data_IF_512067215717
#
_entry.id   IF_512067215717
#
_cell.length_a   1.000
_cell.length_b   1.000
_cell.length_c   1.000
_cell.angle_alpha   90.00
_cell.angle_beta   90.00
_cell.angle_gamma   90.00
#
_symmetry.space_group_name_H-M   'P 1'
#
loop_
_entity.id
_entity.type
_entity.pdbx_description
1 polymer ?
#
# COMPACT_ATOMS: atom_id res chain seq x y z
N UNK A 1 8.66 12.30 -19.66
CA UNK A 1 9.07 11.82 -18.22
C UNK A 1 8.89 13.05 -17.58
N UNK A 2 9.44 14.26 -18.15
CA UNK A 2 9.43 15.58 -17.68
C UNK A 2 8.19 16.15 -16.86
N UNK A 3 6.72 15.41 -17.54
CA UNK A 3 5.79 15.43 -17.02
C UNK A 3 5.56 15.12 -15.34
N UNK A 4 6.16 14.05 -15.44
CA UNK A 4 5.84 13.15 -14.44
C UNK A 4 6.54 13.50 -13.24
N UNK A 5 7.28 13.64 -13.18
CA UNK A 5 8.62 14.50 -12.02
C UNK A 5 7.70 15.99 -11.92
N UNK A 6 7.38 16.57 -12.63
CA UNK A 6 6.92 18.00 -12.23
C UNK A 6 5.32 18.34 -11.46
N UNK A 7 4.55 16.88 -11.60
CA UNK A 7 3.46 16.72 -10.85
C UNK A 7 3.23 15.78 -9.64
N UNK A 8 4.18 14.95 -9.80
CA UNK A 8 4.15 14.20 -9.13
C UNK A 8 5.80 13.99 -8.09
N UNK A 9 5.74 13.85 -6.54
CA UNK A 9 6.98 13.46 -5.94
C UNK A 9 6.96 12.02 -5.95
N UNK A 10 7.96 11.78 -6.05
CA UNK A 10 8.53 9.75 -6.20
C UNK A 10 9.47 9.31 -5.19
N UNK A 11 8.48 8.80 -4.12
CA UNK A 11 9.23 8.46 -3.48
C UNK A 11 10.00 6.81 -3.04
N UNK A 12 11.29 6.52 -4.03
CA UNK A 12 11.49 5.42 -3.79
C UNK A 12 12.54 4.44 -3.17
N UNK A 13 12.12 3.60 -2.97
CA UNK A 13 13.45 2.88 -1.75
C UNK A 13 13.85 1.94 -2.78
N UNK A 14 15.34 1.67 -2.46
CA UNK A 14 15.93 0.66 -3.48
C UNK A 14 15.89 -0.52 -2.99
N UNK A 15 16.01 -0.42 -1.77
CA UNK A 15 16.87 -1.72 -1.05
C UNK A 15 15.31 -1.51 0.42
N UNK A 16 14.26 -2.36 0.25
CA UNK A 16 13.90 -2.17 1.69
C UNK A 16 14.41 -3.31 2.67
N UNK A 17 14.92 -4.52 2.67
CA UNK A 17 15.74 -4.96 3.05
C UNK A 17 17.06 -5.48 3.04
N UNK A 18 17.66 -4.87 3.31
CA UNK A 18 19.14 -4.94 3.30
C UNK A 18 19.94 -5.25 4.08
N UNK A 19 19.56 -6.23 5.23
CA UNK A 19 20.28 -7.12 5.69
C UNK A 19 20.26 -8.89 5.43
N UNK A 20 19.01 -8.81 5.08
CA UNK A 20 18.46 -10.02 3.74
C UNK A 20 19.60 -10.33 2.48
N UNK A 21 19.52 -9.20 1.94
CA UNK A 21 20.54 -8.81 0.77
C UNK A 21 21.71 -8.87 1.07
N UNK A 22 22.35 -8.38 1.69
CA UNK A 22 23.56 -8.46 2.17
C UNK A 22 23.97 -9.89 2.54
N UNK A 23 23.06 -10.19 3.14
CA UNK A 23 23.23 -12.34 3.56
C UNK A 23 23.09 -12.69 2.62
N UNK A 24 22.58 -12.96 1.35
CA UNK A 24 21.92 -13.25 0.10
C UNK A 24 23.90 -13.39 -0.72
N UNK A 25 24.15 -12.20 -0.95
CA UNK A 25 25.44 -12.03 -1.63
C UNK A 25 26.76 -12.42 -0.49
N UNK A 26 26.68 -13.01 0.36
CA UNK A 26 27.60 -13.31 1.00
C UNK A 26 28.21 -15.42 1.08
N UNK A 27 27.77 -15.43 -0.20
CA UNK A 27 27.62 -17.34 -0.50
C UNK A 27 26.65 -17.55 -1.74
N UNK A 28 27.27 -18.28 -2.58
CA UNK A 28 26.70 -18.89 -3.71
C UNK A 28 25.90 -20.23 -3.09
N UNK A 29 26.50 -20.24 -2.23
CA UNK A 29 25.29 -21.51 -1.64
C UNK A 29 23.42 -21.30 -1.44
N UNK A 30 22.81 -22.18 -2.22
CA UNK A 30 21.33 -21.98 -2.65
C UNK A 30 20.78 -21.38 -0.87
N UNK A 31 21.11 -22.45 0.07
CA UNK A 31 20.40 -21.53 1.37
C UNK A 31 20.99 -20.28 1.83
N UNK A 32 21.93 -19.85 0.55
CA UNK A 32 22.19 -18.46 1.54
C UNK A 32 21.68 -17.49 0.30
N UNK A 33 21.85 -17.85 -0.58
CA UNK A 33 21.57 -17.00 -1.87
C UNK A 33 20.33 -17.16 -2.61
N UNK A 34 19.64 -17.56 -2.07
CA UNK A 34 18.27 -17.52 -2.29
C UNK A 34 17.10 -17.33 -1.17
N UNK A 35 18.05 -16.61 -0.06
CA UNK A 35 17.24 -15.99 1.28
C UNK A 35 16.44 -15.15 1.09
N UNK A 36 15.15 -15.57 1.38
CA UNK A 36 14.19 -14.67 1.49
C UNK A 36 13.94 -13.35 2.41
N UNK A 37 13.59 -13.67 3.59
CA UNK A 37 13.11 -13.26 5.05
C UNK A 37 14.49 -12.19 5.20
N UNK A 38 13.96 -11.03 6.57
CA UNK A 38 14.87 -10.35 6.73
C UNK A 38 15.85 -10.83 7.86
N UNK A 39 17.05 -10.51 8.36
CA UNK A 39 17.84 -11.18 9.16
C UNK A 39 17.59 -10.77 11.27
N UNK A 40 16.02 -10.54 11.72
CA UNK A 40 16.00 -10.90 12.76
C UNK A 40 16.24 -12.07 13.85
N UNK A 41 16.85 -11.23 14.88
CA UNK A 41 17.26 -12.27 15.70
C UNK A 41 16.66 -13.79 15.81
N UNK A 42 17.29 -15.27 16.18
CA UNK A 42 16.94 -16.71 16.03
C UNK A 42 15.87 -16.34 16.80
N UNK A 43 14.49 -17.53 16.38
CA UNK A 43 13.47 -17.60 17.10
C UNK A 43 13.29 -19.55 17.64
N UNK A 44 13.50 -19.78 18.61
CA UNK A 44 14.01 -21.03 19.28
C UNK A 44 12.41 -21.84 19.66
N UNK A 45 12.12 -22.84 18.86
CA UNK A 45 10.93 -23.35 19.42
C UNK A 45 11.00 -24.78 19.52
N UNK A 46 10.84 -25.35 20.54
CA UNK A 46 11.03 -26.92 20.79
C UNK A 46 9.78 -27.77 20.40
N UNK A 47 10.29 -28.87 19.66
CA UNK A 47 9.63 -29.83 18.97
C UNK A 47 9.83 -31.16 19.31
N UNK A 48 8.79 -31.56 19.56
CA UNK A 48 8.93 -33.37 20.13
C UNK A 48 7.65 -34.24 19.29
N UNK A 49 8.71 -34.85 18.31
CA UNK A 49 8.13 -35.94 17.03
C UNK A 49 7.69 -36.64 17.36
N UNK A 50 8.08 -37.65 19.12
CA UNK A 50 6.90 -38.36 19.11
C UNK A 50 6.77 -38.42 20.87
N UNK A 51 5.90 -38.89 21.40
CA UNK A 51 5.65 -39.13 22.81
C UNK A 51 7.23 -39.54 23.75
N UNK A 52 8.14 -40.74 23.24
CA UNK A 52 8.81 -41.20 23.25
C UNK A 52 10.51 -40.26 23.10
N UNK A 53 10.48 -39.26 22.10
CA UNK A 53 11.60 -38.94 21.63
C UNK A 53 11.71 -37.82 22.78
N UNK A 54 12.97 -37.26 22.32
CA UNK A 54 13.97 -36.13 23.03
C UNK A 54 13.30 -34.82 22.60
N UNK A 55 13.02 -33.88 23.37
CA UNK A 55 12.75 -32.70 23.52
C UNK A 55 14.25 -31.84 21.96
N UNK A 56 13.71 -31.54 20.93
CA UNK A 56 14.82 -31.05 20.09
C UNK A 56 14.43 -29.42 20.28
N UNK A 57 15.72 -28.46 20.36
CA UNK A 57 15.38 -26.53 20.03
C UNK A 57 15.83 -26.67 19.03
N UNK A 58 14.94 -26.29 17.98
CA UNK A 58 15.04 -25.52 16.48
C UNK A 58 15.16 -24.32 16.58
N UNK A 59 16.16 -23.32 16.20
CA UNK A 59 16.32 -21.65 15.86
C UNK A 59 16.40 -21.46 14.60
N UNK A 60 15.37 -20.63 14.15
CA UNK A 60 15.42 -20.07 13.07
C UNK A 60 15.30 -18.50 12.74
N UNK A 61 16.01 -17.54 11.63
CA UNK A 61 15.82 -16.50 11.31
C UNK A 61 15.47 -15.82 11.14
N UNK A 62 14.71 -14.49 10.77
CA UNK A 62 14.23 -13.45 10.22
C UNK A 62 12.26 -14.18 9.65
N UNK A 63 12.26 -12.56 9.59
CA UNK A 63 10.48 -12.59 9.16
C UNK A 63 10.46 -12.18 7.54
N UNK A 64 9.43 -12.79 6.97
CA UNK A 64 8.80 -12.73 5.57
C UNK A 64 8.11 -11.45 5.62
N UNK A 65 9.00 -9.93 5.38
CA UNK A 65 8.40 -8.75 5.36
C UNK A 65 7.76 -8.52 5.07
N UNK A 66 7.12 -9.35 3.58
CA UNK A 66 5.30 -9.20 3.02
C UNK A 66 4.01 -10.25 3.46
N UNK A 67 4.36 -11.00 4.44
CA UNK A 67 3.31 -11.10 5.38
C UNK A 67 3.61 -10.46 6.71
N UNK A 68 4.18 -9.51 7.10
CA UNK A 68 4.32 -8.59 8.31
C UNK A 68 3.25 -7.49 8.31
N UNK A 69 2.50 -7.21 7.40
CA UNK A 69 1.36 -5.92 7.74
C UNK A 69 0.24 -6.37 8.17
N UNK A 70 -0.16 -4.89 8.46
CA UNK A 70 -1.71 -5.49 9.66
C UNK A 70 -2.79 -4.93 8.57
N UNK A 71 -2.82 -6.45 7.49
CA UNK A 71 -4.17 -6.37 6.81
C UNK A 71 -3.84 -7.94 6.80
N UNK A 72 -5.38 -8.25 7.70
CA UNK A 72 -5.91 -9.58 8.01
C UNK A 72 -4.30 -10.50 8.36
N UNK A 73 -3.63 -10.25 9.38
CA UNK A 73 -2.49 -10.71 9.47
C UNK A 73 -2.46 -11.85 10.36
N UNK A 74 -1.51 -12.84 9.51
CA UNK A 74 -2.16 -14.41 9.68
C UNK A 74 -2.94 -14.99 9.59
N UNK A 75 -3.79 -14.62 8.94
CA UNK A 75 -5.60 -15.57 8.70
C UNK A 75 -5.24 -16.51 7.66
N UNK A 76 -4.86 -15.99 6.57
CA UNK A 76 -4.04 -17.28 5.39
C UNK A 76 -2.96 -17.15 4.32
N UNK A 77 -2.07 -17.43 3.71
CA UNK A 77 -0.69 -17.69 3.30
C UNK A 77 0.27 -17.54 4.00
N UNK A 78 0.02 -17.47 5.12
CA UNK A 78 1.21 -16.89 6.35
C UNK A 78 1.40 -17.91 7.11
N UNK A 79 2.65 -18.54 8.06
CA UNK A 79 2.96 -19.04 8.98
C UNK A 79 3.06 -18.37 10.58
N UNK A 80 3.18 -18.77 11.30
CA UNK A 80 3.24 -19.03 12.60
C UNK A 80 4.47 -19.85 13.56
N UNK A 81 5.32 -20.59 12.19
CA UNK A 81 6.82 -21.39 12.47
C UNK A 81 7.43 -20.53 11.74
N UNK A 82 8.41 -20.02 12.88
CA UNK A 82 9.56 -19.54 12.77
C UNK A 82 10.62 -19.98 11.68
N UNK A 83 10.32 -21.04 11.99
CA UNK A 83 11.39 -21.88 10.29
C UNK A 83 10.68 -21.83 8.59
N UNK A 84 9.56 -21.46 8.72
CA UNK A 84 8.97 -20.89 7.50
C UNK A 84 9.30 -20.27 6.58
N UNK A 85 9.55 -19.83 5.41
CA UNK A 85 9.64 -19.11 4.60
C UNK A 85 8.76 -17.66 4.35
N UNK A 86 7.45 -18.25 4.87
CA UNK A 86 6.70 -17.01 4.94
C UNK A 86 5.90 -17.05 6.34
N UNK A 87 7.35 -17.28 7.26
CA UNK A 87 6.83 -17.16 8.76
C UNK A 87 6.46 -14.99 9.03
N UNK A 88 5.42 -15.16 9.25
CA UNK A 88 4.68 -13.55 9.94
C UNK A 88 4.94 -12.33 10.37
N UNK A 89 6.31 -13.40 11.24
CA UNK A 89 6.55 -12.54 12.67
C UNK A 89 5.65 -12.37 13.97
N UNK A 90 6.38 -11.87 14.88
CA UNK A 90 5.27 -12.10 16.44
C UNK A 90 4.40 -11.43 16.49
N UNK A 91 4.14 -10.22 15.56
CA UNK A 91 2.77 -9.31 15.58
C UNK A 91 3.00 -8.46 14.43
N UNK A 92 2.17 -7.90 13.87
CA UNK A 92 2.11 -7.39 12.25
C UNK A 92 3.06 -6.13 12.44
N UNK A 93 3.59 -5.60 11.77
CA UNK A 93 4.89 -4.28 11.90
C UNK A 93 5.83 -4.58 13.18
N UNK A 94 6.49 -5.96 13.71
CA UNK A 94 7.39 -6.61 14.21
C UNK A 94 8.61 -6.54 13.78
N UNK A 95 9.16 -6.01 12.68
CA UNK A 95 10.21 -5.58 12.07
C UNK A 95 10.25 -4.41 11.62
N UNK A 96 11.64 -3.75 11.92
CA UNK A 96 11.76 -2.33 11.62
C UNK A 96 11.85 -1.92 10.29
N UNK A 97 11.81 -2.63 9.49
CA UNK A 97 11.76 -2.21 8.07
C UNK A 97 10.55 -2.17 7.28
N UNK A 98 9.59 -3.48 7.71
CA UNK A 98 7.80 -2.57 7.64
C UNK A 98 7.21 -1.78 8.32
N UNK A 99 8.12 -1.57 9.66
CA UNK A 99 7.63 -0.26 10.42
C UNK A 99 8.03 1.00 10.05
N UNK A 100 9.00 1.24 9.17
CA UNK A 100 9.45 2.20 8.16
C UNK A 100 8.79 2.42 7.28
N UNK A 101 8.58 1.56 6.38
CA UNK A 101 7.07 1.68 5.30
C UNK A 101 5.78 2.30 6.27
N UNK A 102 5.38 1.28 7.25
CA UNK A 102 4.26 2.11 7.92
C UNK A 102 4.05 3.45 8.06
N UNK A 103 5.23 4.03 9.12
CA UNK A 103 5.77 4.99 9.41
C UNK A 103 5.91 6.37 8.68
N UNK A 104 6.04 5.83 7.32
CA UNK A 104 6.59 7.06 6.13
C UNK A 104 4.96 6.87 5.91
N UNK A 105 4.19 6.14 5.29
CA UNK A 105 3.18 6.60 4.88
C UNK A 105 2.03 6.95 5.65
N UNK A 106 2.04 6.60 6.90
CA UNK A 106 1.20 7.49 7.69
C UNK A 106 1.65 8.65 8.28
N UNK A 107 3.08 9.34 8.25
CA UNK A 107 2.83 10.14 8.50
C UNK A 107 2.37 11.23 7.62
N UNK A 108 2.30 10.56 6.06
CA UNK A 108 1.37 11.05 4.59
C UNK A 108 0.68 10.76 4.39
N UNK A 109 -0.56 10.50 5.47
CA UNK A 109 -2.20 9.97 4.99
C UNK A 109 -2.70 11.07 4.28
N UNK A 110 -3.18 10.30 2.90
CA UNK A 110 -4.10 11.12 1.93
C UNK A 110 -3.13 11.91 1.04
N UNK A 111 -1.69 11.70 1.10
CA UNK A 111 -0.86 12.43 0.25
C UNK A 111 -0.05 11.09 -0.27
N UNK A 112 -0.08 10.33 -0.27
CA UNK A 112 0.54 8.93 -1.31
C UNK A 112 -0.64 8.56 -1.85
N UNK A 113 -0.35 8.76 -3.11
CA UNK A 113 -1.58 8.08 -4.51
C UNK A 113 -1.85 7.11 -5.27
N UNK A 114 -0.59 6.53 -5.10
CA UNK A 114 -0.02 5.13 -5.52
C UNK A 114 0.99 4.57 -4.72
N UNK A 115 1.16 3.30 -4.79
CA UNK A 115 1.80 2.50 -3.62
C UNK A 115 2.16 1.29 -5.29
N UNK A 116 3.53 1.35 -5.02
CA UNK A 116 4.08 0.31 -5.87
C UNK A 116 5.44 -0.70 -5.10
N UNK A 117 5.18 -1.81 -5.09
CA UNK A 117 5.64 -3.01 -4.89
C UNK A 117 6.55 -3.93 -6.03
N UNK A 118 7.65 -4.40 -6.27
CA UNK A 118 8.49 -4.82 -6.85
C UNK A 118 9.23 -6.08 -6.45
N UNK A 119 8.42 -7.43 -7.07
CA UNK A 119 9.48 -8.62 -6.61
C UNK A 119 9.01 -9.27 -7.74
N UNK A 120 10.20 -10.65 -7.41
CA UNK A 120 9.83 -11.18 -9.27
C UNK A 120 9.68 -13.09 -8.27
N UNK A 121 9.02 -14.18 -9.03
CA UNK A 121 9.00 -14.01 -10.53
C UNK A 121 8.04 -14.10 -10.32
N UNK A 122 7.40 -14.15 -11.90
CA UNK A 122 6.34 -15.14 -12.46
C UNK A 122 5.76 -13.96 -13.85
N UNK A 123 5.92 -13.28 -14.04
CA UNK A 123 5.53 -12.16 -14.50
C UNK A 123 3.76 -11.98 -14.88
N UNK A 124 4.22 -11.07 -13.20
CA UNK A 124 2.41 -10.73 -12.56
C UNK A 124 2.33 -9.49 -12.00
N UNK A 125 1.16 -8.87 -13.07
CA UNK A 125 0.90 -7.20 -12.64
C UNK A 125 -0.59 -7.44 -11.61
N UNK A 126 -0.02 -7.15 -10.02
CA UNK A 126 -1.37 -7.75 -9.10
C UNK A 126 -1.97 -6.67 -8.78
N UNK A 127 -3.17 -6.58 -8.44
CA UNK A 127 -3.68 -5.55 -7.87
C UNK A 127 -4.69 -6.01 -6.41
N UNK A 128 -4.52 -5.34 -5.37
CA UNK A 128 -5.53 -5.67 -4.70
C UNK A 128 -6.91 -6.59 -4.56
N UNK A 129 -7.52 -7.24 -3.77
CA UNK A 129 -6.54 -7.57 -2.52
C UNK A 129 -6.07 -9.29 -3.21
N UNK A 130 -4.96 -9.86 -1.78
CA UNK A 130 -4.10 -11.09 -1.94
C UNK A 130 -4.70 -11.70 -0.68
N UNK A 131 -5.07 -11.28 0.09
CA UNK A 131 -5.20 -12.39 1.12
C UNK A 131 -6.74 -13.29 1.43
N UNK A 132 -7.31 -12.85 0.25
CA UNK A 132 -8.76 -13.80 0.25
C UNK A 132 -9.00 -13.98 -1.43
N UNK A 133 -10.03 -14.75 -1.66
CA UNK A 133 -10.21 -15.31 -3.07
C UNK A 133 -11.29 -14.88 -3.75
N UNK A 134 -11.96 -14.04 -4.74
CA UNK A 134 -12.87 -13.41 -4.94
C UNK A 134 -13.54 -12.08 -3.59
N UNK A 135 -12.11 -11.80 -3.30
CA UNK A 135 -12.62 -10.09 -2.40
C UNK A 135 -11.90 -9.05 -3.50
N UNK A 136 -13.09 -8.03 -3.23
CA UNK A 136 -12.48 -7.08 -3.97
C UNK A 136 -12.82 -5.72 -3.35
N UNK A 137 -11.78 -4.65 -3.97
CA UNK A 137 -12.21 -3.34 -3.61
C UNK A 137 -13.00 -2.34 -4.41
N UNK A 138 -13.88 -1.48 -4.03
CA UNK A 138 -14.83 -0.36 -4.66
C UNK A 138 -14.66 -0.26 -5.88
N UNK A 139 -13.17 -0.05 -6.14
CA UNK A 139 -12.88 0.83 -7.17
C UNK A 139 -11.88 -0.22 -8.13
N UNK A 140 -12.29 -2.19 -8.00
CA UNK A 140 -11.29 -2.58 -8.80
C UNK A 140 -11.64 -2.86 -10.22
N UNK A 141 -13.02 -2.68 -10.60
CA UNK A 141 -12.69 -2.31 -12.22
C UNK A 141 -11.01 -0.89 -12.83
N UNK A 142 -11.75 -0.10 -11.98
CA UNK A 142 -10.71 0.86 -12.38
C UNK A 142 -9.36 0.69 -12.51
N UNK A 143 -8.54 0.06 -11.29
CA UNK A 143 -7.60 -0.93 -10.66
C UNK A 143 -7.00 -1.98 -11.74
N UNK A 144 -8.19 -2.91 -12.13
CA UNK A 144 -7.66 -3.45 -13.23
C UNK A 144 -7.92 -3.44 -14.43
N UNK A 145 -8.29 -1.99 -15.30
CA UNK A 145 -8.40 -1.52 -16.29
C UNK A 145 -6.84 -0.67 -16.34
N UNK A 146 -6.74 -0.03 -15.22
CA UNK A 146 -5.23 0.25 -15.50
C UNK A 146 -4.12 -0.82 -15.64
N UNK A 147 -4.25 -1.92 -14.85
CA UNK A 147 -3.27 -2.80 -14.17
C UNK A 147 -3.27 -3.50 -16.44
N UNK A 148 -4.05 -3.44 -16.97
CA UNK A 148 -4.30 -4.04 -18.00
C UNK A 148 -3.77 -3.51 -19.26
N UNK A 149 -3.78 -1.70 -19.28
CA UNK A 149 -3.33 -0.86 -19.71
C UNK A 149 -1.46 -0.42 -19.42
N UNK A 150 -1.26 -0.77 -18.44
CA UNK A 150 -0.07 -1.31 -17.82
C UNK A 150 0.96 -2.07 -18.71
N UNK A 151 0.18 -3.47 -18.55
CA UNK A 151 0.71 -4.96 -19.14
C UNK A 151 1.17 -4.54 -20.40
N UNK A 152 -0.11 -4.05 -21.14
CA UNK A 152 -0.24 -3.66 -22.87
C UNK A 152 0.72 -2.67 -23.15
N UNK A 153 1.45 -1.76 -22.05
CA UNK A 153 2.57 -1.01 -22.31
C UNK A 153 3.59 -1.67 -22.14
N UNK A 154 4.42 -2.40 -21.12
CA UNK A 154 5.12 -3.07 -21.20
C UNK A 154 5.16 -4.41 -22.04
N UNK A 155 4.16 -4.70 -22.52
CA UNK A 155 4.38 -5.53 -23.73
C UNK A 155 4.76 -4.97 -25.00
N UNK A 156 4.37 -4.29 -25.35
CA UNK A 156 4.69 -3.59 -26.32
C UNK A 156 6.48 -3.14 -26.77
N UNK A 157 7.43 -3.16 -25.67
CA UNK A 157 8.79 -2.95 -25.91
C UNK A 157 9.13 -4.38 -26.35
N UNK A 158 9.06 -5.47 -25.80
CA UNK A 158 9.81 -6.83 -26.15
C UNK A 158 8.95 -8.14 -26.43
N UNK A 159 7.55 -8.22 -26.00
CA UNK A 159 6.66 -9.20 -26.08
C UNK A 159 6.14 -9.55 -24.97
N UNK A 160 6.81 -9.60 -23.69
CA UNK A 160 6.81 -9.88 -22.54
C UNK A 160 5.29 -10.15 -22.05
N UNK A 161 4.23 -11.05 -21.63
CA UNK A 161 3.26 -10.85 -21.44
C UNK A 161 3.35 -11.37 -19.96
N UNK A 162 2.29 -10.07 -19.11
CA UNK A 162 2.45 -10.32 -17.95
C UNK A 162 0.43 -10.64 -17.50
N UNK A 163 0.32 -11.59 -16.80
CA UNK A 163 -1.48 -12.05 -16.00
C UNK A 163 -1.70 -11.00 -14.98
N UNK A 164 -2.18 -10.19 -15.06
CA UNK A 164 -3.10 -9.29 -14.63
C UNK A 164 -4.16 -9.69 -14.08
N UNK A 165 -4.36 -9.52 -12.27
CA UNK A 165 -5.46 -10.04 -11.59
C UNK A 165 -5.57 -10.11 -10.08
N UNK A 166 -6.05 -10.04 -9.24
CA UNK A 166 -5.64 -10.12 -7.94
C UNK A 166 -4.78 -11.19 -7.40
N UNK A 167 -4.30 -10.85 -6.36
CA UNK A 167 -2.93 -11.88 -5.84
C UNK A 167 -3.36 -13.17 -5.53
N UNK A 168 -4.51 -13.09 -4.91
CA UNK A 168 -5.32 -14.53 -4.31
C UNK A 168 -6.10 -15.06 -5.96
N UNK A 169 -6.35 -14.31 -6.56
CA UNK A 169 -7.07 -15.12 -7.70
C UNK A 169 -5.99 -15.22 -9.15
N UNK A 170 -4.97 -14.89 -9.00
CA UNK A 170 -3.89 -15.70 -9.91
C UNK A 170 -2.56 -16.05 -9.00
N UNK A 171 -2.42 -16.27 -8.03
CA UNK A 171 -1.41 -17.05 -7.12
C UNK A 171 -1.79 -18.17 -6.07
N UNK A 172 -2.27 -17.29 -4.97
CA UNK A 172 -2.78 -17.49 -4.13
C UNK A 172 -3.40 -16.95 -3.01
N UNK A 173 -4.30 -17.00 -2.10
CA UNK A 173 -4.01 -16.19 -1.14
C UNK A 173 -2.98 -16.08 0.18
N UNK A 174 -2.19 -14.73 0.35
CA UNK A 174 -1.82 -14.36 1.11
C UNK A 174 -2.12 -13.09 2.14
N UNK A 175 -2.19 -13.21 3.33
CA UNK A 175 -2.34 -12.11 4.32
C UNK A 175 -1.08 -11.43 4.70
N UNK A 176 -1.05 -10.19 5.21
CA UNK A 176 -0.22 -9.25 5.51
C UNK A 176 1.13 -8.76 4.41
N UNK A 177 -0.11 -8.91 3.30
CA UNK A 177 0.91 -8.03 2.51
C UNK A 177 1.16 -6.16 2.27
N UNK A 178 2.04 -6.03 1.73
CA UNK A 178 2.29 -4.21 1.57
C UNK A 178 1.28 -3.40 0.67
N UNK A 179 0.97 -4.03 -0.38
CA UNK A 179 -0.13 -3.45 -1.06
C UNK A 179 -1.58 -3.55 -1.16
N UNK A 180 -1.43 -4.94 0.08
CA UNK A 180 -3.31 -4.99 0.53
C UNK A 180 -3.39 -3.92 1.49
N UNK A 181 -2.49 -3.60 2.84
CA UNK A 181 -2.28 -2.25 3.76
C UNK A 181 -2.25 -1.71 3.34
N UNK A 182 -1.50 -1.00 2.10
CA UNK A 182 -1.31 0.12 1.57
C UNK A 182 -3.03 0.62 0.99
N UNK A 183 -3.87 -0.12 0.30
CA UNK A 183 -4.89 -0.06 -0.28
C UNK A 183 -6.25 0.05 1.03
N UNK A 184 -6.03 -0.83 2.02
CA UNK A 184 -7.27 -1.39 2.81
C UNK A 184 -7.04 -0.71 3.76
N UNK A 185 -5.96 -0.32 4.46
CA UNK A 185 -5.38 0.26 6.03
C UNK A 185 -5.60 1.96 5.38
N UNK A 186 -4.72 2.16 4.31
CA UNK A 186 -3.68 3.29 4.22
C UNK A 186 -4.79 3.88 3.36
N UNK A 187 -5.94 3.51 2.59
CA UNK A 187 -6.71 4.26 1.75
C UNK A 187 -5.88 4.90 0.04
N UNK A 188 -4.53 4.13 -0.45
CA UNK A 188 -3.64 4.09 -1.36
C UNK A 188 -4.49 3.85 -2.35
N UNK A 189 -5.23 4.87 -3.63
CA UNK A 189 -5.87 4.12 -4.26
C UNK A 189 -5.47 3.26 -5.08
N UNK A 190 -4.20 3.85 -6.13
CA UNK A 190 -3.56 2.68 -6.82
C UNK A 190 -2.50 2.02 -6.46
N UNK A 191 -2.87 1.11 -5.96
CA UNK A 191 -2.14 0.18 -5.41
C UNK A 191 -1.26 -0.87 -6.27
N UNK A 192 -0.26 -1.43 -6.04
CA UNK A 192 -0.30 -3.02 -7.13
C UNK A 192 1.09 -3.32 -6.52
N UNK A 193 0.99 -4.60 -6.77
CA UNK A 193 2.72 -5.67 -6.85
C UNK A 193 2.74 -5.99 -8.62
N UNK A 194 4.35 -5.80 -8.61
CA UNK A 194 4.67 -6.71 -9.72
C UNK A 194 5.90 -7.81 -9.32
N UNK A 195 5.04 -8.75 -10.03
CA UNK A 195 5.98 -10.25 -10.11
C UNK A 195 6.75 -10.19 -11.43
N UNK A 196 7.63 -9.82 -11.61
CA UNK A 196 8.72 -9.45 -12.52
C UNK A 196 9.26 -10.72 -12.95
N UNK A 197 10.18 -10.51 -14.30
CA UNK A 197 10.55 -11.59 -14.75
C UNK A 197 11.24 -12.44 -14.42
N UNK A 198 11.77 -13.82 -14.42
CA UNK A 198 11.30 -14.70 -15.59
C UNK A 198 9.75 -14.82 -15.81
N UNK A 199 9.05 -16.08 -16.06
CA UNK A 199 7.77 -16.64 -15.96
C UNK A 199 7.99 -17.54 -15.26
N UNK A 200 6.84 -17.93 -14.46
CA UNK A 200 6.39 -19.12 -13.46
C UNK A 200 7.22 -19.97 -14.11
N UNK A 201 6.91 -20.69 -14.95
CA UNK A 201 7.93 -22.18 -15.22
C UNK A 201 9.34 -21.67 -15.03
N UNK A 202 9.62 -21.12 -14.75
CA UNK A 202 11.70 -21.26 -15.25
C UNK A 202 11.67 -21.40 -13.42
N UNK A 203 12.54 -22.59 -13.31
CA UNK A 203 12.97 -23.26 -12.30
C UNK A 203 13.49 -22.49 -10.88
N UNK A 204 14.48 -21.48 -11.74
CA UNK A 204 15.76 -20.60 -11.32
C UNK A 204 15.61 -19.39 -11.67
N UNK A 205 13.95 -18.77 -11.32
CA UNK A 205 13.74 -17.51 -11.59
C UNK A 205 14.43 -16.51 -11.13
N UNK A 206 14.63 -16.59 -9.81
CA UNK A 206 15.36 -16.10 -8.77
C UNK A 206 16.70 -15.72 -9.16
N UNK A 207 17.54 -16.41 -10.63
CA UNK A 207 18.53 -16.28 -10.76
C UNK A 207 18.60 -15.69 -12.36
N UNK A 208 17.73 -14.55 -12.54
CA UNK A 208 17.74 -14.05 -13.62
C UNK A 208 19.26 -13.86 -14.13
N UNK A 209 19.49 -14.23 -15.94
CA UNK A 209 20.41 -13.49 -16.21
C UNK A 209 20.90 -11.89 -16.13
N UNK A 210 22.16 -11.21 -16.11
CA UNK A 210 22.33 -9.96 -15.77
C UNK A 210 22.66 -9.11 -17.11
N UNK A 211 22.04 -9.74 -18.37
CA UNK A 211 21.75 -9.06 -19.62
C UNK A 211 19.95 -9.22 -19.74
N UNK A 212 19.02 -9.90 -18.45
CA UNK A 212 17.94 -9.33 -18.62
C UNK A 212 17.29 -8.17 -17.68
N UNK A 213 18.49 -7.58 -17.48
CA UNK A 213 18.36 -6.44 -15.82
C UNK A 213 17.60 -5.36 -16.81
N UNK A 214 18.64 -4.64 -17.71
CA UNK A 214 18.07 -3.77 -18.67
C UNK A 214 16.69 -3.93 -19.36
N UNK A 215 16.34 -5.04 -19.87
CA UNK A 215 15.03 -5.21 -20.94
C UNK A 215 13.98 -5.40 -19.94
N UNK A 216 14.12 -5.64 -18.17
CA UNK A 216 12.95 -5.86 -17.44
C UNK A 216 12.59 -4.58 -16.85
N UNK A 217 14.04 -3.72 -16.53
CA UNK A 217 13.96 -1.83 -16.05
C UNK A 217 13.22 -1.46 -17.02
N UNK A 218 13.28 -1.80 -18.27
CA UNK A 218 12.63 -0.97 -19.41
C UNK A 218 11.28 -0.69 -19.56
N UNK A 219 10.96 -2.46 -19.70
CA UNK A 219 9.08 -2.81 -19.84
C UNK A 219 8.57 -2.90 -18.63
N UNK A 220 9.06 -2.50 -17.55
CA UNK A 220 8.35 -2.24 -16.06
C UNK A 220 8.41 -0.61 -16.26
N UNK A 221 8.75 0.12 -16.93
CA UNK A 221 8.91 1.19 -16.62
C UNK A 221 7.95 1.75 -17.41
N UNK A 222 7.37 1.19 -18.70
CA UNK A 222 6.50 1.61 -19.52
C UNK A 222 5.45 1.33 -18.14
N UNK A 223 4.95 0.26 -17.57
CA UNK A 223 3.96 0.04 -17.04
C UNK A 223 3.59 1.11 -15.75
N UNK A 224 4.98 1.72 -15.24
CA UNK A 224 5.02 2.81 -14.54
C UNK A 224 4.21 3.51 -14.49
N UNK A 225 4.91 4.41 -16.19
CA UNK A 225 4.52 5.40 -16.66
C UNK A 225 3.05 5.05 -16.76
N UNK A 226 2.11 4.21 -17.31
CA UNK A 226 0.92 4.36 -17.07
C UNK A 226 0.29 4.52 -15.83
N UNK A 227 0.53 3.43 -15.15
CA UNK A 227 -0.18 3.86 -13.65
C UNK A 227 -0.17 5.44 -13.28
N UNK A 228 1.24 5.83 -13.48
CA UNK A 228 1.40 7.11 -13.12
C UNK A 228 0.74 8.35 -13.54
N UNK A 229 0.06 7.75 -14.83
CA UNK A 229 -0.76 9.18 -15.71
C UNK A 229 -1.97 8.54 -14.96
N UNK A 230 -2.48 7.59 -14.81
CA UNK A 230 -3.62 7.58 -13.87
C UNK A 230 -3.90 7.97 -12.47
N UNK A 231 -2.94 7.85 -12.09
CA UNK A 231 -2.62 8.59 -10.64
C UNK A 231 -3.11 10.06 -11.10
N UNK A 232 -2.26 10.50 -11.81
CA UNK A 232 -2.35 11.78 -12.33
C UNK A 232 -4.30 12.62 -12.74
N UNK A 233 -4.28 11.46 -13.72
CA UNK A 233 -5.73 12.28 -13.80
C UNK A 233 -7.27 11.96 -12.44
N UNK A 234 -6.79 10.99 -11.89
CA UNK A 234 -7.74 10.92 -10.60
C UNK A 234 -7.31 12.15 -9.79
N UNK A 235 -6.34 12.25 -9.46
CA UNK A 235 -6.31 13.77 -8.38
C UNK A 235 -6.17 15.00 -9.05
N UNK A 236 -6.30 14.91 -10.74
CA UNK A 236 -7.07 16.79 -11.40
C UNK A 236 -8.75 16.65 -11.29
N UNK A 237 -8.98 15.34 -11.47
CA UNK A 237 -10.44 14.79 -11.09
C UNK A 237 -11.16 15.20 -10.53
N UNK A 238 -10.41 14.90 -9.18
CA UNK A 238 -11.08 15.01 -7.91
C UNK A 238 -11.05 16.56 -7.56
N UNK A 239 -9.70 17.62 -7.72
CA UNK A 239 -9.79 19.40 -7.90
C UNK A 239 -10.99 19.41 -8.20
N UNK A 240 -11.59 19.29 -9.82
CA UNK A 240 -13.01 19.75 -10.46
C UNK A 240 -14.07 19.49 -9.62
N UNK A 241 -14.16 18.20 -9.24
CA UNK A 241 -15.28 17.71 -8.44
C UNK A 241 -15.35 18.23 -6.84
N UNK A 242 -14.37 19.09 -6.90
CA UNK A 242 -14.11 19.20 -4.97
C UNK A 242 -15.23 20.79 -5.68
N UNK A 243 -16.15 21.00 -4.36
CA UNK A 243 -17.02 22.07 -4.13
C UNK A 243 -16.04 23.12 -4.38
N UNK A 244 -16.67 24.69 -5.17
CA UNK A 244 -15.84 25.67 -4.69
C UNK A 244 -15.16 26.48 -3.67
N UNK A 245 -14.40 26.33 -3.06
CA UNK A 245 -14.02 26.69 -2.15
C UNK A 245 -15.02 28.42 -1.92
N UNK A 246 -15.72 28.03 -0.45
CA UNK A 246 -16.66 29.17 -0.50
C UNK A 246 -16.17 29.70 0.08
N UNK A 247 -15.94 31.44 -0.50
CA UNK A 247 -15.24 32.48 0.02
C UNK A 247 -16.44 32.96 0.77
N UNK A 248 -15.73 32.84 1.84
CA UNK A 248 -16.25 33.12 3.60
C UNK A 248 -16.67 33.97 4.09
N UNK A 249 -16.50 35.32 3.34
CA UNK A 249 -17.46 36.31 3.21
C UNK A 249 -18.52 36.92 3.39
N UNK A 250 -19.38 35.77 2.76
CA UNK A 250 -21.09 35.22 2.71
C UNK A 250 -21.50 34.69 3.75
N UNK A 251 -20.97 34.25 4.48
CA UNK A 251 -21.29 33.55 5.78
C UNK A 251 -21.62 33.95 7.18
N UNK A 252 -21.59 35.67 7.31
CA UNK A 252 -22.03 36.22 8.38
C UNK A 252 -23.11 37.26 8.06
N UNK A 253 -24.85 36.21 7.67
CA UNK A 253 -25.62 37.19 7.28
C UNK A 253 -26.60 36.53 8.02
N UNK A 254 -27.81 36.84 9.34
CA UNK A 254 -29.03 36.56 9.47
C UNK A 254 -30.09 36.25 7.95
N UNK A 255 -29.97 35.17 8.10
CA UNK A 255 -31.30 34.26 7.18
C UNK A 255 -32.28 34.11 7.32
N UNK A 256 -32.72 34.53 8.49
CA UNK A 256 -33.96 34.69 8.56
C UNK A 256 -34.76 36.17 10.13
N UNK A 257 -35.61 36.86 9.03
CA UNK A 257 -36.25 38.32 10.25
C UNK A 257 -36.44 38.33 11.50
N UNK A 258 -36.58 36.82 11.82
CA UNK A 258 -36.91 37.03 13.10
C UNK A 258 -35.59 36.62 13.83
N UNK A 259 -34.56 36.75 13.31
CA UNK A 259 -33.19 36.14 14.06
C UNK A 259 -32.59 36.77 15.31
N UNK A 260 -33.70 37.80 15.24
CA UNK A 260 -33.00 39.21 16.38
C UNK A 260 -33.85 39.28 17.69
N UNK A 261 -35.13 38.50 17.51
CA UNK A 261 -36.25 38.20 18.45
C UNK A 261 -35.45 36.62 19.08
N UNK A 262 -35.26 35.66 18.23
CA UNK A 262 -35.05 34.66 18.67
C UNK A 262 -33.30 34.37 19.55
N UNK A 263 -32.59 35.56 19.51
CA UNK A 263 -31.74 35.68 20.03
C UNK A 263 -31.12 36.32 21.20
N UNK A 264 -32.33 37.51 21.46
CA UNK A 264 -32.61 38.13 22.55
C UNK A 264 -33.59 37.01 23.55
N UNK A 265 -34.23 36.06 22.98
CA UNK A 265 -34.67 34.88 23.99
C UNK A 265 -33.95 33.71 24.24
N UNK A 266 -32.93 34.10 24.12
CA UNK A 266 -31.85 32.97 24.28
C UNK A 266 -32.07 31.63 23.63
N UNK A 267 -32.49 31.63 22.22
CA UNK A 267 -32.28 30.75 21.31
C UNK A 267 -30.56 30.13 20.58
N UNK A 268 -30.26 31.11 21.10
CA UNK A 268 -28.87 30.80 20.15
C UNK A 268 -27.87 30.16 21.48
N UNK A 269 -28.25 29.20 22.50
CA UNK A 269 -27.73 28.65 23.13
C UNK A 269 -28.76 27.40 23.48
N UNK A 270 -29.69 27.43 22.37
CA UNK A 270 -30.93 26.03 22.63
C UNK A 270 -30.92 25.29 21.27
N UNK A 271 -30.58 26.34 19.86
CA UNK A 271 -30.90 25.36 18.88
C UNK A 271 -29.86 25.43 18.28
N UNK A 272 -29.28 24.35 18.00
CA UNK A 272 -28.13 24.33 17.17
C UNK A 272 -28.13 25.14 15.25
N UNK A 273 -29.32 24.55 15.01
CA UNK A 273 -29.56 25.18 13.79
C UNK A 273 -29.48 27.09 13.67
N UNK A 274 -29.12 27.77 14.94
CA UNK A 274 -29.04 29.39 14.66
C UNK A 274 -27.41 29.34 14.21
N UNK A 275 -26.64 28.43 14.41
CA UNK A 275 -25.34 28.74 13.57
C UNK A 275 -25.58 29.02 12.57
N UNK A 276 -26.46 28.36 11.84
CA UNK A 276 -26.62 28.28 10.25
C UNK A 276 -27.70 29.79 10.09
N UNK A 277 -28.60 29.83 10.51
CA UNK A 277 -29.71 31.01 10.12
C UNK A 277 -29.40 31.95 10.89
N UNK A 278 -28.90 31.88 11.79
CA UNK A 278 -29.08 33.59 12.75
C UNK A 278 -27.58 33.99 13.12
N UNK A 279 -26.42 33.66 12.02
CA UNK A 279 -25.16 33.78 12.47
C UNK A 279 -24.46 35.23 13.03
N UNK A 280 -24.81 35.90 12.65
CA UNK A 280 -24.86 37.45 12.59
C UNK A 280 -25.73 37.94 14.29
N UNK A 281 -26.64 37.77 14.40
CA UNK A 281 -27.78 38.29 15.26
C UNK A 281 -26.86 37.39 16.96
N UNK A 282 -26.65 35.90 16.89
CA UNK A 282 -25.93 35.53 17.73
C UNK A 282 -24.27 35.29 17.93
N UNK A 283 -23.94 36.01 17.07
CA UNK A 283 -22.07 36.59 17.37
C UNK A 283 -21.41 35.80 17.49
N UNK A 284 -22.25 34.58 16.08
CA UNK A 284 -21.02 33.31 16.17
C UNK A 284 -19.94 33.75 14.85
N UNK A 285 -19.93 34.95 14.39
CA UNK A 285 -19.08 35.53 13.08
C UNK A 285 -17.58 35.77 13.85
N UNK A 286 -17.24 35.95 15.49
CA UNK A 286 -15.73 36.06 15.19
C UNK A 286 -14.87 34.92 15.87
N UNK A 287 -16.10 33.44 16.27
CA UNK A 287 -14.85 32.69 16.16
C UNK A 287 -14.57 31.74 14.99
N UNK A 288 -14.23 32.38 13.82
CA UNK A 288 -13.78 31.79 12.45
C UNK A 288 -12.47 32.50 12.16
N UNK A 289 -12.34 33.72 12.77
CA UNK A 289 -10.83 34.25 12.29
C UNK A 289 -9.58 33.95 13.02
N UNK A 290 -10.06 32.87 14.15
CA UNK A 290 -8.83 32.39 15.50
C UNK A 290 -7.81 31.11 14.38
N UNK A 291 -7.64 30.96 13.32
CA UNK A 291 -7.19 29.39 12.79
C UNK A 291 -6.26 29.90 11.88
N UNK A 292 -5.41 30.82 12.56
CA UNK A 292 -4.65 31.37 11.32
C UNK A 292 -3.45 32.13 12.30
N UNK A 293 -2.97 31.26 12.75
CA UNK A 293 -1.76 31.27 13.60
C UNK A 293 -0.78 29.85 13.84
#
# INVERSE_FOLDING_TARGET
>A
MRHFVNNLDWYIVPLLNPDGYEYSRSSTNPEIRLWRKNRSPPVCMQTRSSFFSTVQTRCCQGVDLNRNFDWDFGVEGSSTDPCSEIYQGAYAFSEPETRAVRDFISGRHGQIRAFLTFHSYSQILMYPFGHQVRTYTNDVYDLRSTALHAASALRSLYGTTYVVGTGADTLYPASGGSEDWAKGRMGVKYSYLFELRPEEQVWDGFLLAENQIIPTSRETFEAVKVIATHTLDAAQSNIRRAPPTRDFTDTCVDRNPNCGYWAQNGACSVWPSMRERCARSCGFCLSMRAFRG
#
